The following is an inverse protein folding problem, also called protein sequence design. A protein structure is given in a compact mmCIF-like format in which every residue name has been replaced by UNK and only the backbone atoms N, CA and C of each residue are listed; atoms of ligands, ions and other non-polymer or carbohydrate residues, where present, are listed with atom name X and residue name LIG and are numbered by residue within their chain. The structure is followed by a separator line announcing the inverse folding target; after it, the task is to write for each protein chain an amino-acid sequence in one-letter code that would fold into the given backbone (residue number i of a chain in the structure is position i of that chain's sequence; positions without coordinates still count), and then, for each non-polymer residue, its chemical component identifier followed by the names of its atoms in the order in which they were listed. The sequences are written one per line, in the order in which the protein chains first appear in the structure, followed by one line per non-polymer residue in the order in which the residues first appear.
data_IF_197108566859
#
_entry.id   IF_197108566859
#
_cell.length_a   1.000
_cell.length_b   1.000
_cell.length_c   1.000
_cell.angle_alpha   90.00
_cell.angle_beta   90.00
_cell.angle_gamma   90.00
#
_symmetry.space_group_name_H-M   'P 1'
#
loop_
_entity.id
_entity.type
_entity.pdbx_description
1 polymer ?
#
# COMPACT_ATOMS: atom_id res chain seq x y z
N UNK A 1 11.62 -3.04 13.63
CA UNK A 1 11.33 -2.92 12.42
C UNK A 1 9.71 -3.65 11.80
N UNK A 2 9.10 -2.73 11.01
CA UNK A 2 7.41 -2.84 10.30
C UNK A 2 8.01 -4.36 9.66
N UNK A 3 7.24 -5.46 9.90
CA UNK A 3 6.97 -6.92 9.63
C UNK A 3 6.89 -6.22 7.62
N UNK A 4 7.18 -7.33 6.84
CA UNK A 4 6.80 -6.98 5.61
C UNK A 4 6.37 -8.62 5.38
N UNK A 5 5.05 -8.79 4.94
CA UNK A 5 4.85 -10.33 5.10
C UNK A 5 3.85 -10.27 3.13
N UNK A 6 4.56 -11.25 2.30
CA UNK A 6 3.47 -11.16 1.21
C UNK A 6 2.06 -11.37 1.31
N UNK A 7 0.89 -10.47 0.47
CA UNK A 7 -0.19 -11.28 0.33
C UNK A 7 -0.84 -12.43 0.06
N UNK A 8 0.04 -13.17 -1.66
CA UNK A 8 0.08 -13.92 -2.22
C UNK A 8 1.38 -14.93 -1.61
N UNK A 9 0.83 -16.36 -1.92
CA UNK A 9 1.97 -17.07 -1.43
C UNK A 9 2.56 -17.77 -2.82
N UNK A 10 3.15 -17.24 -4.22
CA UNK A 10 3.66 -17.65 -4.74
C UNK A 10 3.91 -16.83 -6.01
N UNK A 11 3.38 -15.00 -5.88
CA UNK A 11 4.08 -14.07 -6.37
C UNK A 11 4.19 -12.89 -5.15
N UNK A 12 5.44 -12.55 -5.42
CA UNK A 12 6.36 -11.52 -4.58
C UNK A 12 6.07 -10.35 -5.42
N UNK A 13 5.90 -9.15 -3.92
CA UNK A 13 6.03 -7.87 -4.51
C UNK A 13 6.91 -7.51 -5.30
N UNK A 14 8.41 -7.72 -5.34
CA UNK A 14 9.22 -7.64 -5.98
C UNK A 14 9.18 -8.21 -7.41
N UNK A 15 8.85 -9.10 -7.72
CA UNK A 15 8.28 -10.14 -9.39
C UNK A 15 6.85 -9.10 -9.74
N UNK A 16 5.96 -8.62 -8.84
CA UNK A 16 5.14 -7.63 -9.85
C UNK A 16 5.57 -6.26 -10.33
N UNK A 17 6.63 -5.70 -9.43
CA UNK A 17 7.98 -4.72 -9.26
C UNK A 17 7.91 -4.89 -10.75
N UNK A 18 8.60 -6.03 -11.30
CA UNK A 18 9.18 -6.19 -12.61
C UNK A 18 8.31 -6.70 -13.61
N UNK A 19 6.94 -6.65 -13.68
CA UNK A 19 6.33 -6.47 -14.55
C UNK A 19 5.88 -5.25 -15.86
N UNK A 20 6.08 -3.88 -15.51
CA UNK A 20 5.79 -2.60 -16.11
C UNK A 20 4.30 -2.56 -16.41
N UNK A 21 4.71 -1.84 -16.84
CA UNK A 21 2.92 -1.23 -17.62
C UNK A 21 2.02 -0.69 -17.32
N UNK A 22 0.91 -0.59 -17.81
CA UNK A 22 -0.26 0.51 -17.20
C UNK A 22 -0.90 0.04 -16.08
N UNK A 23 -1.91 0.86 -15.64
CA UNK A 23 -2.53 1.61 -14.29
C UNK A 23 -2.60 0.36 -13.34
N UNK A 24 -2.43 0.24 -12.07
CA UNK A 24 -2.13 -0.29 -11.38
C UNK A 24 -3.07 -0.16 -10.16
N UNK A 25 -3.41 -1.27 -9.23
CA UNK A 25 -4.05 -1.02 -7.75
C UNK A 25 -3.14 -1.65 -6.71
N UNK A 26 -2.96 -0.40 -5.81
CA UNK A 26 -1.74 -1.25 -4.69
C UNK A 26 -3.43 -1.36 -3.83
N UNK A 27 -3.19 -2.65 -3.24
CA UNK A 27 -4.15 -2.97 -2.00
C UNK A 27 -3.10 -3.44 -0.82
N UNK A 28 -2.72 -2.66 0.41
CA UNK A 28 -2.33 -3.15 1.40
C UNK A 28 -2.79 -3.22 2.71
N UNK A 29 -2.65 -4.66 3.20
CA UNK A 29 -3.09 -5.11 4.11
C UNK A 29 -2.11 -4.47 5.56
N UNK A 30 -2.85 -3.72 6.70
CA UNK A 30 -1.93 -3.21 7.40
C UNK A 30 -2.36 -3.84 8.68
N UNK A 31 -1.42 -4.71 9.37
CA UNK A 31 -2.14 -5.26 10.62
C UNK A 31 -1.25 -4.34 11.95
N UNK A 32 -1.75 -4.18 12.94
CA UNK A 32 -0.82 -3.30 14.10
C UNK A 32 -1.78 -3.63 15.10
N UNK A 33 -0.74 -3.70 16.44
CA UNK A 33 -1.14 -3.40 17.52
C UNK A 33 -2.12 -2.70 18.30
N UNK A 34 -3.28 -2.94 19.10
CA UNK A 34 -4.31 -1.97 18.87
C UNK A 34 -3.55 -0.41 19.47
N UNK A 35 -2.90 -0.14 20.58
CA UNK A 35 -2.31 0.59 21.58
C UNK A 35 -1.02 1.03 20.31
N UNK A 36 -1.29 0.51 18.81
CA UNK A 36 0.11 1.64 18.60
C UNK A 36 -1.13 1.96 16.70
N UNK A 37 -2.14 2.15 17.31
CA UNK A 37 -3.12 2.56 16.15
C UNK A 37 -3.03 4.03 15.78
N UNK A 38 -2.67 4.67 16.95
CA UNK A 38 -2.62 6.38 16.48
C UNK A 38 -1.07 6.36 15.90
N UNK A 39 -0.26 5.40 16.46
CA UNK A 39 1.12 5.75 15.70
C UNK A 39 1.23 5.02 14.04
N UNK A 40 0.46 4.51 13.73
CA UNK A 40 -0.22 4.01 12.59
C UNK A 40 -0.45 4.90 11.59
N UNK A 41 -1.52 5.72 12.04
CA UNK A 41 -2.08 6.47 11.27
C UNK A 41 -1.02 7.84 10.97
N UNK A 42 -0.71 8.04 11.87
CA UNK A 42 0.03 9.22 11.71
C UNK A 42 1.12 9.08 10.93
N UNK A 43 1.91 7.90 10.81
CA UNK A 43 3.14 7.40 9.98
C UNK A 43 2.14 7.02 8.28
N UNK A 44 0.89 6.16 8.52
CA UNK A 44 0.83 6.17 7.27
C UNK A 44 0.19 7.82 6.40
N UNK A 45 -0.69 8.80 7.14
CA UNK A 45 -0.84 9.94 6.53
C UNK A 45 0.13 10.71 6.02
N UNK A 46 1.69 10.63 7.03
CA UNK A 46 2.86 10.92 6.59
C UNK A 46 3.52 10.67 5.58
N UNK A 47 3.31 9.44 5.34
CA UNK A 47 3.74 8.60 4.05
C UNK A 47 2.92 9.24 3.15
N UNK A 48 1.24 8.79 3.05
CA UNK A 48 0.51 9.29 2.38
C UNK A 48 0.66 10.82 1.27
N UNK A 49 0.61 11.76 2.53
CA UNK A 49 0.70 13.45 1.85
C UNK A 49 2.04 13.64 0.99
N UNK A 50 3.41 12.39 1.33
CA UNK A 50 4.74 12.58 0.80
C UNK A 50 4.17 11.44 -0.93
N UNK A 51 3.55 10.80 -0.93
CA UNK A 51 3.10 10.00 -2.07
C UNK A 51 2.56 10.63 -3.02
N UNK A 52 1.63 11.03 -2.72
CA UNK A 52 0.43 12.18 -3.20
C UNK A 52 1.04 13.36 -4.23
N UNK A 53 2.64 13.47 -3.89
CA UNK A 53 2.95 14.20 -4.64
C UNK A 53 3.70 13.84 -5.73
N UNK A 54 4.29 12.52 -5.90
CA UNK A 54 4.86 11.34 -6.65
C UNK A 54 4.24 11.67 -8.32
N UNK A 55 4.93 11.66 -9.01
CA UNK A 55 4.51 11.36 -10.60
C UNK A 55 3.66 9.83 -10.98
N UNK A 56 2.43 9.95 -11.56
CA UNK A 56 1.67 8.92 -11.27
C UNK A 56 0.73 8.44 -10.74
N UNK A 57 1.03 9.43 -9.26
CA UNK A 57 -0.39 9.49 -8.44
C UNK A 57 -1.56 9.26 -8.83
N UNK A 58 -2.61 8.70 -8.49
CA UNK A 58 -4.11 9.11 -8.98
C UNK A 58 -4.42 9.21 -7.47
N UNK A 59 -5.20 8.47 -6.24
CA UNK A 59 -5.69 8.10 -5.18
C UNK A 59 -5.21 7.29 -4.42
N UNK A 60 -5.72 7.45 -3.10
CA UNK A 60 -5.35 6.79 -1.99
C UNK A 60 -6.72 7.04 -1.30
N UNK A 61 -7.29 5.60 -0.63
CA UNK A 61 -8.23 5.80 0.74
C UNK A 61 -7.48 4.66 1.77
N UNK A 62 -7.59 5.04 2.80
CA UNK A 62 -7.57 4.05 4.02
C UNK A 62 -8.85 3.86 4.82
N UNK A 63 -8.94 2.68 4.76
CA UNK A 63 -10.57 2.15 5.24
C UNK A 63 -9.36 1.04 6.70
N UNK A 64 -10.26 1.36 7.48
CA UNK A 64 -10.35 0.55 8.93
C UNK A 64 -11.20 -0.53 8.84
N UNK A 65 -11.23 -1.46 9.44
CA UNK A 65 -11.75 -2.11 10.15
C UNK A 65 -12.89 -2.23 11.24
N UNK A 66 -13.88 -2.90 10.99
CA UNK A 66 -15.07 -2.31 12.16
C UNK A 66 -14.92 -3.27 13.32
N UNK A 67 -16.03 -3.10 14.71
CA UNK A 67 -15.92 -3.53 15.64
C UNK A 67 -14.41 -3.54 16.33
N UNK A 68 -13.65 -2.44 16.64
CA UNK A 68 -12.49 -2.39 17.36
C UNK A 68 -11.38 -3.08 16.63
N UNK A 69 -11.56 -3.39 15.10
CA UNK A 69 -10.28 -3.76 14.48
C UNK A 69 -9.18 -2.71 14.42
N UNK A 70 -7.99 -3.57 14.39
CA UNK A 70 -6.57 -3.02 14.70
C UNK A 70 -5.98 -3.36 13.35
N UNK A 71 -7.32 -3.57 12.30
CA UNK A 71 -6.48 -4.25 10.52
C UNK A 71 -7.16 -2.79 10.08
N UNK A 72 -6.11 -2.59 8.91
CA UNK A 72 -6.80 -1.40 8.01
C UNK A 72 -6.51 -2.07 6.46
N UNK A 73 -6.90 -1.25 5.80
CA UNK A 73 -6.89 -1.66 4.00
C UNK A 73 -6.41 -0.43 3.32
N UNK A 74 -5.07 -0.36 3.00
CA UNK A 74 -5.14 0.96 2.20
C UNK A 74 -5.21 0.02 0.52
N UNK A 75 -6.01 1.53 -0.19
CA UNK A 75 -6.32 1.17 -1.09
C UNK A 75 -5.51 1.94 -2.22
N UNK A 76 -4.60 2.53 -2.86
CA UNK A 76 -4.09 3.30 -3.81
C UNK A 76 -4.30 3.05 -5.22
N UNK A 77 -4.23 4.35 -6.64
CA UNK A 77 -4.46 4.06 -7.52
C UNK A 77 -3.31 4.51 -8.68
N UNK A 78 -2.39 4.23 -9.39
CA UNK A 78 -1.40 4.45 -9.70
C UNK A 78 -1.40 4.25 -11.24
N UNK A 79 -0.80 5.22 -11.89
CA UNK A 79 -1.14 5.10 -13.36
C UNK A 79 -0.24 3.94 -14.23
N UNK A 80 0.43 3.67 -13.37
CA UNK A 80 1.43 2.22 -13.68
C UNK A 80 2.18 1.92 -12.66
N UNK A 81 2.98 0.39 -12.60
CA UNK A 81 3.76 -0.38 -11.77
C UNK A 81 4.91 0.56 -11.66
N UNK A 82 5.37 1.37 -13.08
CA UNK A 82 6.78 2.17 -12.59
C UNK A 82 6.70 3.22 -11.96
N UNK A 83 5.82 4.13 -12.28
CA UNK A 83 5.22 5.30 -11.26
C UNK A 83 5.65 4.32 -9.43
N UNK A 84 4.68 3.60 -9.30
CA UNK A 84 4.38 3.09 -8.22
C UNK A 84 5.42 2.50 -7.58
N UNK A 85 6.14 1.79 -8.40
CA UNK A 85 7.79 1.58 -7.87
C UNK A 85 8.73 2.61 -7.63
N UNK A 86 9.02 3.35 -8.53
CA UNK A 86 9.98 4.49 -8.40
C UNK A 86 9.57 5.46 -6.70
N UNK A 87 8.08 5.66 -6.63
CA UNK A 87 7.85 6.23 -5.28
C UNK A 87 7.57 5.72 -4.51
N UNK A 88 7.69 4.72 -4.29
CA UNK A 88 7.65 3.40 -2.98
C UNK A 88 9.48 3.14 -2.91
N UNK A 89 10.04 2.91 -3.73
CA UNK A 89 11.62 2.98 -3.44
C UNK A 89 12.44 4.16 -3.50
N UNK A 90 11.57 5.13 -3.62
CA UNK A 90 12.47 6.54 -2.82
C UNK A 90 12.59 6.78 -1.59
N UNK A 91 13.89 6.57 -1.41
CA UNK A 91 13.81 6.66 0.39
C UNK A 91 13.87 7.74 0.91
N UNK A 92 14.09 8.86 0.25
CA UNK A 92 14.32 10.31 0.61
C UNK A 92 12.96 10.91 0.92
N UNK A 93 12.03 10.53 -0.65
CA UNK A 93 10.19 10.98 0.02
C UNK A 93 9.78 10.29 1.34
N UNK A 94 10.19 8.98 1.81
CA UNK A 94 9.40 7.94 2.96
C UNK A 94 10.21 8.31 3.78
N UNK A 95 11.45 8.79 4.09
CA UNK A 95 12.20 8.74 5.66
C UNK A 95 11.44 9.09 6.38
N UNK A 96 10.70 10.00 6.07
CA UNK A 96 10.06 10.75 7.65
C UNK A 96 8.87 10.06 7.70
N UNK A 97 8.43 8.96 7.30
CA UNK A 97 6.69 7.68 8.04
C UNK A 97 7.61 6.79 7.90
N UNK A 98 9.25 6.15 7.55
CA UNK A 98 9.59 5.17 7.65
C UNK A 98 10.32 4.98 9.05
N UNK A 99 10.26 6.50 9.52
CA UNK A 99 10.72 6.72 11.20
C UNK A 99 9.84 6.83 12.05
N UNK A 100 8.40 6.93 11.65
CA UNK A 100 7.36 6.65 12.45
C UNK A 100 6.38 5.22 12.40
N UNK A 101 6.76 4.35 11.93
CA UNK A 101 5.81 3.23 11.64
C UNK A 101 6.40 2.30 12.80
N UNK A 102 5.14 1.81 13.51
CA UNK A 102 5.34 1.08 14.98
C UNK A 102 5.96 -0.17 14.41
N UNK A 103 6.96 -0.72 15.75
CA UNK A 103 7.74 -2.26 15.52
C UNK A 103 6.66 -2.93 15.54
N UNK A 104 5.45 -2.82 15.96
CA UNK A 104 3.98 -3.77 15.68
C UNK A 104 3.20 -3.98 14.30
N UNK A 105 3.65 -3.40 13.63
CA UNK A 105 3.06 -2.85 12.12
C UNK A 105 3.48 -4.56 11.30
N UNK A 106 2.76 -5.18 10.58
CA UNK A 106 2.73 -6.21 9.68
C UNK A 106 2.22 -5.80 8.32
N UNK A 107 2.80 -5.20 7.35
CA UNK A 107 2.11 -4.89 6.17
C UNK A 107 1.78 -6.04 5.08
N UNK A 108 1.31 -5.88 4.23
CA UNK A 108 1.03 -7.15 3.00
C UNK A 108 0.50 -6.11 1.82
N UNK A 109 1.33 -5.70 1.48
CA UNK A 109 1.02 -5.17 -0.18
C UNK A 109 0.99 -5.87 -1.64
N UNK A 110 -0.06 -5.48 -2.36
CA UNK A 110 0.09 -6.41 -3.50
C UNK A 110 -0.37 -5.60 -4.68
N UNK A 111 -0.26 -6.06 -5.74
CA UNK A 111 -0.52 -5.08 -7.05
C UNK A 111 -1.78 -5.30 -7.66
N UNK A 112 -2.52 -4.85 -7.99
CA UNK A 112 -3.78 -5.55 -8.73
C UNK A 112 -4.20 -5.12 -10.16
N UNK A 113 -4.87 -5.53 -10.96
CA UNK A 113 -5.45 -4.97 -11.96
C UNK A 113 -6.56 -5.34 -11.83
N UNK A 114 -7.55 -4.68 -12.60
CA UNK A 114 -9.01 -4.87 -12.62
C UNK A 114 -9.57 -6.25 -13.62
N UNK A 115 -10.33 -7.32 -13.21
CA UNK A 115 -10.28 -8.78 -13.96
C UNK A 115 -11.35 -8.47 -14.51
N UNK A 116 -11.56 -8.30 -15.62
CA UNK A 116 -12.80 -8.95 -16.45
C UNK A 116 -13.67 -10.36 -16.06
N UNK A 117 -14.86 -10.18 -15.61
CA UNK A 117 -15.68 -11.26 -15.45
C UNK A 117 -16.94 -11.48 -16.45
N UNK A 118 -17.22 -11.60 -17.36
CA UNK A 118 -18.25 -11.63 -18.68
C UNK A 118 -19.53 -11.49 -17.59
N UNK A 119 -19.90 -10.89 -17.76
CA UNK A 119 -21.74 -10.71 -17.22
C UNK A 119 -21.53 -9.80 -15.91
N UNK A 120 -20.10 -9.58 -15.33
CA UNK A 120 -20.38 -9.50 -13.88
C UNK A 120 -19.03 -8.49 -13.71
N UNK A 121 -18.37 -8.23 -14.13
CA UNK A 121 -17.44 -6.97 -14.10
C UNK A 121 -16.03 -7.22 -15.18
N UNK A 122 -16.23 -5.61 -15.51
CA UNK A 122 -15.29 -5.36 -16.83
C UNK A 122 -13.56 -4.77 -15.99
N UNK A 123 -12.83 -5.07 -16.84
CA UNK A 123 -11.39 -4.46 -16.63
C UNK A 123 -11.24 -3.11 -16.98
#
# INVERSE_FOLDING_TARGET
MPEFRELDPHVTLTDQLEEGGGPVILVNVLQVAPEDVDQLLLAWSTDAAALKHQPGFISTQLYRGIAGSSTFLNHAVWESTDHYRTARLDDSVRAAARALYPASLVASPHLFRAQAVPGICVA
#
